data_IF_224231389252
#
_entry.id   IF_224231389252
#
_cell.length_a   1.000
_cell.length_b   1.000
_cell.length_c   1.000
_cell.angle_alpha   90.00
_cell.angle_beta   90.00
_cell.angle_gamma   90.00
#
_symmetry.space_group_name_H-M   'P 1'
#
loop_
_entity.id
_entity.type
_entity.pdbx_description
1 polymer ?
#
# COMPACT_ATOMS: atom_id res chain seq x y z
N UNK A 1 11.72 -19.22 27.08
CA UNK A 1 11.62 -19.19 25.48
C UNK A 1 10.02 -19.23 25.42
N UNK A 2 9.45 -18.07 25.10
CA UNK A 2 8.49 -18.33 24.16
C UNK A 2 7.76 -19.55 23.47
N UNK A 3 6.40 -19.92 23.42
CA UNK A 3 6.71 -21.06 22.34
C UNK A 3 6.14 -20.82 21.03
N UNK A 4 6.61 -21.18 19.63
CA UNK A 4 6.40 -20.93 18.77
C UNK A 4 5.48 -21.89 18.26
N UNK A 5 4.16 -21.22 17.64
CA UNK A 5 3.11 -22.24 16.79
C UNK A 5 3.28 -21.58 15.65
N UNK A 6 3.31 -22.83 14.59
CA UNK A 6 3.55 -22.29 13.03
C UNK A 6 2.28 -22.76 12.61
N UNK A 7 1.90 -22.03 11.38
CA UNK A 7 0.69 -22.67 10.52
C UNK A 7 0.80 -23.60 10.08
N UNK A 8 -0.08 -24.69 9.49
CA UNK A 8 0.28 -25.68 8.65
C UNK A 8 1.28 -25.70 7.87
N UNK A 9 1.26 -24.66 7.32
CA UNK A 9 1.70 -23.85 5.24
C UNK A 9 2.68 -23.30 5.96
N UNK A 10 3.42 -22.80 7.06
CA UNK A 10 4.69 -21.64 7.61
C UNK A 10 5.73 -22.90 6.43
N UNK A 11 6.27 -22.09 5.53
CA UNK A 11 7.14 -22.22 4.57
C UNK A 11 8.50 -21.69 5.31
N UNK A 12 8.27 -20.92 6.89
CA UNK A 12 9.49 -20.27 7.48
C UNK A 12 9.28 -18.48 6.97
N UNK A 13 10.41 -17.92 8.08
CA UNK A 13 10.17 -16.76 7.40
C UNK A 13 10.84 -15.89 6.48
N UNK A 14 10.03 -14.63 5.71
CA UNK A 14 9.99 -14.70 3.93
C UNK A 14 11.67 -13.64 3.68
N UNK A 15 11.95 -13.52 4.92
CA UNK A 15 13.03 -12.53 4.51
C UNK A 15 13.84 -12.49 6.37
N UNK A 16 15.27 -12.11 6.23
CA UNK A 16 15.93 -12.01 7.18
C UNK A 16 15.42 -11.22 8.29
N UNK A 17 14.33 -10.09 8.35
CA UNK A 17 14.40 -9.37 9.20
C UNK A 17 13.33 -9.89 10.14
N UNK A 18 12.45 -10.79 9.46
CA UNK A 18 11.20 -11.90 10.06
C UNK A 18 12.44 -12.56 11.03
N UNK A 19 13.63 -13.02 10.66
CA UNK A 19 14.20 -14.45 11.07
C UNK A 19 14.06 -13.62 12.42
N UNK A 20 15.02 -12.54 11.94
CA UNK A 20 15.85 -11.96 13.71
C UNK A 20 14.66 -11.46 14.82
N UNK A 21 13.30 -11.14 14.38
CA UNK A 21 12.22 -10.57 14.71
C UNK A 21 12.03 -12.40 15.57
N UNK A 22 11.98 -13.58 14.59
CA UNK A 22 11.55 -14.43 15.48
C UNK A 22 12.48 -15.06 16.43
N UNK A 23 13.45 -15.21 16.40
CA UNK A 23 14.13 -15.45 16.79
C UNK A 23 14.48 -14.88 18.64
N UNK A 24 14.55 -13.40 18.15
CA UNK A 24 14.70 -12.26 19.32
C UNK A 24 13.58 -12.64 20.42
N UNK A 25 12.26 -12.64 19.57
CA UNK A 25 11.09 -12.88 20.50
C UNK A 25 11.05 -14.16 21.21
N UNK A 26 11.23 -15.48 20.47
CA UNK A 26 11.49 -16.61 20.72
C UNK A 26 12.16 -16.65 21.92
N UNK A 27 13.63 -16.04 22.39
CA UNK A 27 14.73 -15.75 23.57
C UNK A 27 13.78 -15.06 24.47
N UNK A 28 13.07 -13.91 24.04
CA UNK A 28 13.12 -13.16 25.28
C UNK A 28 11.77 -13.29 26.10
N UNK A 29 10.24 -13.36 25.27
CA UNK A 29 9.38 -13.60 25.77
C UNK A 29 9.42 -14.84 26.66
N UNK A 30 8.44 -14.91 28.03
CA UNK A 30 8.03 -16.05 28.44
C UNK A 30 7.50 -17.48 27.90
N UNK A 31 7.71 -18.03 28.52
CA UNK A 31 7.25 -19.51 28.42
C UNK A 31 5.96 -19.77 28.31
N UNK A 32 4.97 -18.54 28.97
CA UNK A 32 3.73 -19.26 28.59
C UNK A 32 3.15 -18.67 27.18
N UNK A 33 4.10 -17.49 26.39
CA UNK A 33 3.55 -16.61 25.53
C UNK A 33 3.39 -17.93 24.09
N UNK A 34 2.39 -17.59 22.83
CA UNK A 34 2.94 -18.14 21.96
C UNK A 34 3.31 -17.34 20.83
N UNK A 35 4.30 -17.04 20.22
CA UNK A 35 4.20 -16.89 18.90
C UNK A 35 4.63 -17.57 17.52
N UNK A 36 3.21 -16.57 16.43
CA UNK A 36 2.87 -17.23 15.61
C UNK A 36 3.30 -16.56 13.87
N UNK A 37 4.07 -16.73 13.67
CA UNK A 37 4.73 -16.03 12.43
C UNK A 37 4.43 -17.05 11.20
N UNK A 38 4.20 -15.54 10.44
CA UNK A 38 3.80 -16.17 9.21
C UNK A 38 1.85 -16.42 8.83
N UNK A 39 1.56 -16.15 9.54
CA UNK A 39 0.20 -16.33 9.55
C UNK A 39 -0.70 -15.87 8.08
N UNK A 40 -1.19 -16.42 7.60
CA UNK A 40 -2.02 -15.94 6.41
C UNK A 40 -3.61 -16.02 6.22
N UNK A 41 -4.18 -15.77 6.62
CA UNK A 41 -5.82 -15.37 7.06
C UNK A 41 -6.60 -14.98 5.95
N UNK A 42 -7.34 -16.27 4.90
CA UNK A 42 -8.24 -15.79 4.37
C UNK A 42 -9.68 -14.90 4.71
N UNK A 43 -10.15 -13.94 4.22
CA UNK A 43 -11.49 -13.21 4.42
C UNK A 43 -12.32 -13.59 3.07
N UNK A 44 -13.80 -14.00 3.23
CA UNK A 44 -14.52 -13.88 2.83
C UNK A 44 -15.33 -12.28 2.53
N UNK A 45 -15.06 -11.88 1.84
CA UNK A 45 -15.60 -10.13 1.39
C UNK A 45 -17.29 -10.44 1.08
N UNK A 46 -18.08 -9.43 0.83
CA UNK A 46 -19.59 -9.26 1.03
C UNK A 46 -20.08 -10.02 -0.32
N UNK A 47 -18.98 -10.04 -1.47
CA UNK A 47 -19.36 -10.77 -2.49
C UNK A 47 -18.21 -12.15 -2.78
N UNK A 48 -18.45 -13.00 -1.81
CA UNK A 48 -17.58 -14.25 -2.03
C UNK A 48 -16.52 -14.41 -2.36
N UNK A 49 -15.80 -12.96 -2.03
CA UNK A 49 -14.31 -12.96 -2.77
C UNK A 49 -13.36 -13.05 -1.59
N UNK A 50 -12.68 -14.29 -1.78
CA UNK A 50 -11.22 -14.05 -1.22
C UNK A 50 -10.86 -13.82 -0.86
N UNK A 51 -10.11 -12.89 0.35
CA UNK A 51 -9.03 -12.23 -0.21
C UNK A 51 -8.07 -12.60 1.09
N UNK A 52 -6.80 -12.39 1.06
CA UNK A 52 -5.46 -13.44 1.45
C UNK A 52 -5.11 -11.99 2.61
N UNK A 53 -4.58 -11.73 4.12
CA UNK A 53 -4.25 -10.92 4.71
C UNK A 53 -2.74 -11.62 5.43
N UNK A 54 -1.47 -11.32 4.84
CA UNK A 54 -0.92 -11.85 5.58
C UNK A 54 0.00 -10.95 6.69
N UNK A 55 0.48 -11.59 7.63
CA UNK A 55 0.53 -11.28 9.15
C UNK A 55 1.78 -11.86 9.66
N UNK A 56 2.60 -10.97 9.49
CA UNK A 56 4.47 -11.20 10.06
C UNK A 56 4.39 -11.53 11.32
N UNK A 57 4.34 -11.13 12.17
CA UNK A 57 4.34 -12.51 13.10
C UNK A 57 3.21 -11.50 14.55
N UNK A 58 2.31 -12.63 14.80
CA UNK A 58 0.92 -12.66 16.22
C UNK A 58 1.78 -12.94 17.16
N UNK A 59 1.49 -12.54 18.26
CA UNK A 59 1.89 -12.91 19.78
C UNK A 59 0.66 -12.69 20.66
N UNK A 60 0.20 -14.24 21.15
CA UNK A 60 -0.56 -14.19 22.02
C UNK A 60 -0.10 -14.31 23.44
N UNK A 61 -0.76 -13.19 24.11
CA UNK A 61 -0.41 -13.34 25.84
C UNK A 61 -1.45 -13.63 26.64
N UNK A 62 -0.97 -13.94 28.09
CA UNK A 62 -2.23 -14.13 29.23
C UNK A 62 -3.07 -12.76 28.80
N UNK A 63 -2.76 -11.74 28.47
CA UNK A 63 -3.27 -10.34 28.64
C UNK A 63 -3.92 -9.31 27.10
N UNK A 64 -3.24 -9.86 26.92
CA UNK A 64 -3.15 -9.16 25.16
C UNK A 64 -2.72 -10.05 23.78
N UNK A 65 -3.36 -9.80 22.32
CA UNK A 65 -2.93 -9.80 21.44
C UNK A 65 -2.52 -8.95 20.65
N UNK A 66 -1.14 -9.20 20.00
CA UNK A 66 -0.15 -8.26 19.33
C UNK A 66 -0.09 -8.96 17.85
N UNK A 67 -0.76 -7.89 16.97
CA UNK A 67 -0.13 -7.98 15.59
C UNK A 67 1.15 -6.87 15.72
N UNK A 68 2.42 -7.46 15.01
CA UNK A 68 3.91 -7.46 14.92
C UNK A 68 3.61 -7.24 12.99
N UNK A 69 3.82 -6.09 12.83
CA UNK A 69 4.41 -5.55 11.28
C UNK A 69 5.73 -5.55 11.28
N UNK A 70 6.65 -6.22 10.14
CA UNK A 70 8.12 -6.16 10.38
C UNK A 70 8.48 -5.55 9.13
N UNK A 71 9.93 -4.73 9.35
CA UNK A 71 10.17 -3.97 8.41
C UNK A 71 11.50 -3.74 8.30
N UNK A 72 12.28 -4.55 7.84
CA UNK A 72 13.78 -4.68 7.63
C UNK A 72 14.32 -3.18 6.79
N UNK A 73 14.08 -2.06 7.23
CA UNK A 73 14.78 -1.00 6.69
C UNK A 73 16.42 -0.58 6.99
N UNK A 74 16.82 0.28 6.22
CA UNK A 74 18.47 0.24 6.59
C UNK A 74 18.48 1.62 6.12
N UNK A 75 19.04 2.62 6.69
CA UNK A 75 18.95 4.18 6.38
C UNK A 75 18.39 5.02 7.50
N UNK A 76 18.17 6.29 7.21
CA UNK A 76 17.43 7.17 7.83
C UNK A 76 16.21 7.43 7.48
N UNK A 77 15.24 7.32 8.89
CA UNK A 77 14.12 7.24 8.96
C UNK A 77 13.34 7.94 9.41
N UNK A 78 12.63 8.86 9.23
CA UNK A 78 11.60 10.31 9.77
C UNK A 78 10.33 10.23 9.72
N UNK A 79 9.92 10.61 10.48
CA UNK A 79 7.95 10.32 9.96
C UNK A 79 7.11 10.80 11.28
N UNK A 80 5.65 11.39 10.94
CA UNK A 80 4.89 11.08 12.34
C UNK A 80 3.62 10.43 11.96
N UNK A 81 2.63 10.95 12.27
CA UNK A 81 0.96 9.73 12.34
C UNK A 81 1.01 10.02 10.72
N UNK A 82 1.22 10.50 9.72
CA UNK A 82 0.65 10.87 8.62
C UNK A 82 1.58 10.76 7.93
N UNK A 83 2.93 10.47 7.22
CA UNK A 83 3.63 10.59 6.85
C UNK A 83 5.08 10.15 7.38
N UNK A 84 5.94 9.31 6.42
CA UNK A 84 7.18 8.64 6.70
C UNK A 84 8.14 8.39 5.71
N UNK A 85 9.29 9.03 6.10
CA UNK A 85 10.58 9.12 5.07
C UNK A 85 11.78 8.24 5.35
N UNK A 86 12.16 7.57 4.37
CA UNK A 86 13.13 6.74 4.24
C UNK A 86 14.48 7.36 3.44
N UNK A 87 15.23 7.82 4.19
CA UNK A 87 16.47 8.76 3.10
C UNK A 87 15.92 9.65 2.52
N UNK A 88 15.11 10.70 2.75
CA UNK A 88 14.48 11.75 2.29
C UNK A 88 13.38 11.13 1.20
N UNK A 89 12.90 10.00 1.15
CA UNK A 89 12.06 9.74 0.40
C UNK A 89 10.47 9.07 0.73
N UNK A 90 9.81 9.58 0.62
CA UNK A 90 8.11 9.19 1.20
C UNK A 90 7.88 7.70 1.20
N UNK A 91 7.69 7.12 1.92
CA UNK A 91 7.12 5.61 1.80
C UNK A 91 5.89 5.45 2.72
N UNK A 92 5.35 4.36 2.59
CA UNK A 92 3.46 3.88 3.13
C UNK A 92 4.25 3.60 4.42
N UNK A 93 3.25 4.46 5.18
CA UNK A 93 3.28 4.48 6.93
C UNK A 93 2.84 3.41 7.04
N UNK A 94 3.65 1.96 7.80
CA UNK A 94 3.26 1.04 8.15
C UNK A 94 2.67 0.68 9.12
N UNK A 95 2.21 1.69 10.21
CA UNK A 95 0.99 1.72 11.20
C UNK A 95 -0.23 1.20 10.57
N UNK A 96 -0.65 1.94 9.41
CA UNK A 96 -1.87 2.21 8.51
C UNK A 96 -1.94 0.85 7.63
N UNK A 97 -1.17 0.13 7.55
CA UNK A 97 -1.61 -1.12 6.95
C UNK A 97 -1.92 -2.00 7.91
N UNK A 98 -0.89 -2.10 9.01
CA UNK A 98 -0.94 -2.83 10.30
C UNK A 98 -2.13 -3.07 11.19
N UNK A 99 -2.28 -1.31 11.20
CA UNK A 99 -4.02 -1.10 11.98
C UNK A 99 -4.97 -1.72 10.64
N UNK A 100 -5.23 -1.24 9.76
CA UNK A 100 -6.08 -2.06 8.83
C UNK A 100 -6.19 -3.74 9.26
N UNK A 101 -5.23 -4.39 9.08
CA UNK A 101 -4.93 -5.69 9.24
C UNK A 101 -5.70 -6.28 10.48
N UNK A 102 -4.55 -5.62 11.80
CA UNK A 102 -6.04 -5.83 12.91
C UNK A 102 -7.01 -5.89 13.55
N UNK A 103 -7.77 -4.58 12.62
CA UNK A 103 -9.34 -4.81 12.57
C UNK A 103 -10.01 -5.87 11.66
N UNK A 104 -9.20 -6.04 10.62
CA UNK A 104 -9.92 -6.97 9.39
C UNK A 104 -9.93 -8.82 10.51
N UNK A 105 -8.40 -8.87 11.41
CA UNK A 105 -8.55 -10.01 11.87
C UNK A 105 -9.01 -9.94 12.85
N UNK A 106 -9.40 -8.80 13.82
CA UNK A 106 -10.46 -8.88 14.87
C UNK A 106 -12.00 -9.08 14.38
N UNK A 107 -12.30 -8.31 13.17
CA UNK A 107 -13.36 -8.78 12.96
C UNK A 107 -13.94 -10.39 12.31
N UNK A 108 -13.36 -11.27 11.93
CA UNK A 108 -13.35 -12.16 11.60
C UNK A 108 -13.10 -13.20 12.60
N UNK A 109 -12.28 -12.84 14.07
CA UNK A 109 -12.66 -13.38 15.21
C UNK A 109 -14.02 -13.53 15.68
N UNK A 110 -14.56 -12.09 15.53
CA UNK A 110 -15.85 -12.47 16.37
C UNK A 110 -16.69 -12.38 15.52
N UNK A 111 -16.77 -12.75 14.24
CA UNK A 111 -17.87 -12.92 13.28
C UNK A 111 -18.07 -14.45 13.68
N UNK A 112 -16.73 -15.48 13.93
CA UNK A 112 -16.58 -16.93 13.86
C UNK A 112 -16.97 -17.36 15.13
N UNK A 113 -16.59 -16.51 16.25
CA UNK A 113 -16.42 -16.53 17.16
C UNK A 113 -17.09 -15.51 18.59
N UNK A 114 -18.84 -14.96 18.21
CA UNK A 114 -19.00 -13.77 18.86
C UNK A 114 -18.92 -13.75 20.23
N UNK A 115 -19.25 -15.00 20.75
CA UNK A 115 -18.70 -15.16 22.80
C UNK A 115 -17.40 -14.77 23.07
N UNK A 116 -16.24 -14.61 21.97
CA UNK A 116 -14.73 -14.65 22.16
C UNK A 116 -14.48 -13.14 22.87
N UNK A 117 -14.38 -12.71 24.42
CA UNK A 117 -13.82 -11.66 24.67
C UNK A 117 -12.73 -11.30 24.65
N UNK A 118 -11.82 -11.38 23.35
CA UNK A 118 -10.52 -11.10 23.48
C UNK A 118 -9.49 -9.46 23.50
N UNK A 119 -10.67 -8.66 23.65
CA UNK A 119 -10.19 -7.04 23.54
C UNK A 119 -10.12 -6.58 22.65
N UNK A 120 -9.04 -5.70 22.16
CA UNK A 120 -8.33 -5.14 20.38
C UNK A 120 -7.28 -5.97 20.86
N UNK A 121 -7.23 -6.20 19.27
CA UNK A 121 -5.73 -6.54 18.90
C UNK A 121 -4.66 -5.29 19.12
N UNK A 122 -3.45 -5.25 19.33
CA UNK A 122 -2.35 -4.44 19.80
C UNK A 122 -1.71 -4.19 18.27
N UNK A 123 -1.39 -3.26 18.01
CA UNK A 123 -0.63 -2.78 16.72
C UNK A 123 0.25 -3.00 16.74
N UNK A 124 1.55 -3.79 16.52
CA UNK A 124 2.97 -2.70 16.48
C UNK A 124 3.48 -3.44 15.60
N UNK A 125 4.72 -2.09 15.21
CA UNK A 125 5.77 -1.98 13.95
C UNK A 125 6.63 -2.25 14.52
N UNK A 126 7.77 -3.00 14.04
CA UNK A 126 9.06 -3.27 14.22
C UNK A 126 9.95 -3.01 13.03
N UNK A 127 11.36 -2.26 13.62
CA UNK A 127 12.66 -1.99 12.85
C UNK A 127 13.44 -3.20 13.31
N UNK A 128 13.75 -4.07 12.31
CA UNK A 128 14.71 -5.54 12.73
C UNK A 128 15.96 -5.19 12.06
N UNK A 129 16.30 -3.97 11.31
CA UNK A 129 17.66 -3.91 10.71
C UNK A 129 18.63 -3.64 11.63
N UNK A 130 19.51 -4.38 12.08
CA UNK A 130 20.61 -3.97 12.93
C UNK A 130 21.23 -2.78 13.07
N UNK A 131 21.08 -2.10 12.32
CA UNK A 131 21.51 -0.56 12.50
C UNK A 131 20.55 0.56 12.29
N UNK A 132 19.17 0.38 12.01
CA UNK A 132 18.02 1.33 12.31
C UNK A 132 17.89 1.24 13.69
N UNK A 133 16.94 2.82 13.83
CA UNK A 133 17.02 3.48 14.85
C UNK A 133 15.46 4.34 14.41
N UNK A 134 14.64 4.61 15.79
CA UNK A 134 13.47 5.31 15.25
C UNK A 134 13.71 6.91 15.95
N UNK A 135 15.19 7.47 15.71
CA UNK A 135 15.00 8.66 16.57
C UNK A 135 14.71 9.79 15.55
N UNK A 136 14.62 9.42 13.93
CA UNK A 136 14.11 10.13 13.49
C UNK A 136 12.54 10.57 13.51
N UNK A 137 11.75 9.77 14.35
CA UNK A 137 10.29 9.67 14.30
C UNK A 137 9.53 10.60 15.19
N UNK A 138 8.48 11.49 15.27
CA UNK A 138 8.32 12.27 16.32
C UNK A 138 7.74 11.96 16.98
N UNK A 139 8.73 11.96 18.61
CA UNK A 139 8.26 11.51 19.87
C UNK A 139 6.81 11.45 20.78
N UNK A 140 6.09 12.65 20.08
CA UNK A 140 5.05 13.08 20.18
C UNK A 140 3.63 11.82 19.98
N UNK A 141 3.98 11.61 18.69
CA UNK A 141 3.27 10.82 18.00
C UNK A 141 3.16 9.37 18.50
N UNK A 142 1.55 8.78 18.21
CA UNK A 142 1.54 7.47 18.48
C UNK A 142 2.03 6.91 17.74
N UNK A 143 2.42 6.55 16.19
CA UNK A 143 3.30 5.67 15.91
C UNK A 143 4.18 5.95 16.50
N UNK A 144 5.41 6.63 17.11
CA UNK A 144 6.43 6.43 17.57
C UNK A 144 6.21 5.24 19.25
N UNK A 145 4.98 5.52 19.70
CA UNK A 145 5.02 4.86 20.90
C UNK A 145 4.92 3.59 20.74
N UNK A 146 3.84 3.14 19.20
CA UNK A 146 3.50 2.08 18.87
C UNK A 146 5.17 1.17 18.10
N UNK A 147 5.98 2.27 17.90
CA UNK A 147 7.42 1.30 17.24
C UNK A 147 8.30 1.38 17.46
N UNK A 148 9.15 0.16 17.59
CA UNK A 148 10.17 -0.92 18.22
C UNK A 148 10.93 -1.01 17.33
N UNK A 149 12.43 -0.96 18.10
CA UNK A 149 13.53 -1.61 17.61
C UNK A 149 13.59 -3.27 17.93
N UNK A 150 14.66 -3.64 17.67
CA UNK A 150 14.82 -5.39 18.55
C UNK A 150 15.78 -5.32 19.72
N UNK A 151 14.69 -4.72 20.85
CA UNK A 151 15.47 -4.43 22.05
C UNK A 151 14.57 -5.00 23.18
N UNK A 152 15.12 -4.28 24.56
CA UNK A 152 14.23 -4.72 25.75
C UNK A 152 13.04 -4.20 25.63
N UNK A 153 12.59 -3.03 24.65
CA UNK A 153 11.82 -1.83 25.51
C UNK A 153 10.56 -2.61 23.76
N UNK A 154 10.50 -3.22 23.50
CA UNK A 154 10.13 -4.44 22.89
C UNK A 154 9.56 -5.42 23.54
N UNK A 155 10.38 -6.17 24.42
CA UNK A 155 9.57 -7.15 25.37
C UNK A 155 9.35 -6.77 26.29
N UNK A 156 9.07 -5.45 27.26
CA UNK A 156 8.69 -4.91 27.99
C UNK A 156 7.73 -4.33 28.22
N UNK A 157 7.38 -3.64 26.57
CA UNK A 157 5.91 -3.27 26.04
C UNK A 157 4.76 -4.70 25.99
N UNK A 158 5.24 -6.00 25.44
CA UNK A 158 4.39 -6.80 25.12
C UNK A 158 3.84 -7.69 26.68
N UNK A 159 5.23 -7.62 27.45
CA UNK A 159 5.28 -8.02 28.58
C UNK A 159 4.12 -7.54 29.55
N UNK A 160 3.82 -5.93 29.58
CA UNK A 160 3.85 -5.38 30.61
C UNK A 160 1.96 -5.27 30.54
N UNK A 161 1.62 -5.85 31.48
CA UNK A 161 -0.41 -5.85 32.04
C UNK A 161 -0.98 -4.84 31.98
N UNK A 162 0.31 -3.58 32.47
CA UNK A 162 -0.81 -2.24 32.77
C UNK A 162 -1.26 -1.76 31.63
N UNK A 163 -0.57 -1.81 30.80
CA UNK A 163 -0.73 -1.04 29.43
C UNK A 163 -2.43 -1.74 28.52
N UNK A 164 -2.49 -2.90 28.88
CA UNK A 164 -3.91 -3.30 28.39
C UNK A 164 -5.14 -3.97 29.32
N UNK A 165 -4.89 -3.34 30.76
CA UNK A 165 -5.80 -3.46 31.94
C UNK A 165 -7.38 -2.85 31.45
N UNK A 166 -7.78 -3.33 30.46
CA UNK A 166 -9.35 -3.40 30.55
C UNK A 166 -10.54 -4.47 29.98
N UNK A 167 -10.01 -5.57 30.49
CA UNK A 167 -10.54 -6.76 30.95
C UNK A 167 -10.25 -7.05 32.09
N UNK A 168 -10.91 -7.57 33.21
CA UNK A 168 -10.40 -8.12 34.32
C UNK A 168 -9.84 -9.78 34.50
N UNK A 169 -10.26 -9.95 33.07
CA UNK A 169 -10.04 -11.95 33.41
C UNK A 169 -8.75 -11.36 32.05
N UNK A 170 -8.39 -10.14 31.69
CA UNK A 170 -7.41 -10.84 30.32
C UNK A 170 -7.88 -12.18 28.88
N UNK A 171 -6.62 -12.55 28.37
CA UNK A 171 -7.18 -13.47 27.24
C UNK A 171 -6.77 -15.12 27.33
N UNK A 172 -6.25 -14.68 28.88
CA UNK A 172 -5.73 -16.16 29.24
C UNK A 172 -6.66 -17.84 29.18
N UNK A 173 -8.01 -17.62 29.34
CA UNK A 173 -8.75 -18.79 28.83
C UNK A 173 -8.99 -18.98 27.53
N UNK A 174 -8.79 -17.45 26.55
CA UNK A 174 -9.08 -17.89 25.17
C UNK A 174 -7.55 -18.70 24.50
N UNK A 175 -6.37 -18.46 25.23
CA UNK A 175 -5.03 -18.69 24.84
C UNK A 175 -4.81 -19.53 23.58
N UNK A 176 -5.04 -20.94 24.15
CA UNK A 176 -5.18 -21.81 23.35
C UNK A 176 -6.09 -21.91 21.97
N UNK A 177 -7.49 -21.49 22.42
CA UNK A 177 -8.40 -21.72 21.07
C UNK A 177 -7.76 -20.26 20.42
N UNK A 178 -7.82 -19.16 20.68
CA UNK A 178 -7.00 -18.01 19.66
C UNK A 178 -5.49 -18.58 18.83
N UNK A 179 -4.75 -19.49 19.54
CA UNK A 179 -3.61 -20.03 18.81
C UNK A 179 -4.27 -21.34 17.92
N UNK A 180 -5.02 -21.85 18.34
CA UNK A 180 -5.44 -22.94 17.26
C UNK A 180 -6.41 -22.29 16.16
N UNK A 181 -7.10 -20.79 16.37
CA UNK A 181 -7.57 -20.62 15.07
C UNK A 181 -6.92 -20.27 14.39
N UNK A 182 -5.94 -19.55 14.54
CA UNK A 182 -4.77 -18.90 14.00
C UNK A 182 -3.48 -19.73 13.51
N UNK A 183 -3.94 -20.75 13.61
CA UNK A 183 -2.76 -21.95 13.09
C UNK A 183 -3.78 -22.89 12.73
N UNK A 184 -4.80 -22.66 12.87
CA UNK A 184 -5.99 -24.15 12.46
C UNK A 184 -5.96 -24.05 10.67
N UNK A 185 -7.22 -24.48 10.08
CA UNK A 185 -8.32 -24.78 8.69
C UNK A 185 -8.12 -23.32 8.25
N UNK A 186 -7.95 -22.66 8.97
CA UNK A 186 -8.62 -21.09 8.77
C UNK A 186 -7.39 -20.05 8.10
N UNK A 187 -5.91 -20.88 8.33
CA UNK A 187 -4.97 -20.46 7.67
C UNK A 187 -4.36 -20.71 6.11
N UNK A 188 -4.37 -20.13 5.42
CA UNK A 188 -4.23 -20.74 3.84
C UNK A 188 -2.70 -20.67 3.76
N UNK A 189 -2.20 -21.78 2.84
CA UNK A 189 -0.93 -21.48 2.09
C UNK A 189 -0.52 -19.96 1.73
N UNK A 190 0.45 -19.80 1.65
CA UNK A 190 0.85 -18.93 1.04
C UNK A 190 1.08 -18.89 -0.08
N UNK A 191 0.08 -18.21 -0.87
CA UNK A 191 0.32 -18.31 -2.34
C UNK A 191 1.83 -18.39 -3.13
N UNK A 192 2.21 -18.79 -3.80
CA UNK A 192 3.60 -18.53 -5.02
C UNK A 192 3.43 -17.26 -5.58
N UNK A 193 4.69 -16.48 -5.69
CA UNK A 193 4.73 -15.52 -5.94
C UNK A 193 4.32 -15.62 -7.68
N UNK A 194 3.21 -14.36 -7.64
CA UNK A 194 2.36 -14.45 -9.14
C UNK A 194 2.85 -14.09 -9.93
N UNK A 195 3.24 -15.22 -11.08
CA UNK A 195 4.17 -14.74 -11.83
C UNK A 195 3.46 -13.81 -13.43
N UNK A 196 2.08 -14.02 -13.11
CA UNK A 196 1.39 -13.77 -14.49
C UNK A 196 0.38 -12.10 -14.01
N UNK A 197 -0.13 -11.74 -14.70
CA UNK A 197 -1.47 -10.89 -14.56
C UNK A 197 -2.33 -10.75 -16.04
N UNK A 198 -3.21 -11.46 -15.87
CA UNK A 198 -3.73 -11.76 -17.26
C UNK A 198 -2.87 -12.79 -17.93
N UNK A 199 -2.87 -11.95 -19.20
CA UNK A 199 -1.90 -12.90 -20.86
C UNK A 199 -0.54 -11.93 -20.40
N UNK A 200 -0.50 -11.34 -19.24
CA UNK A 200 0.77 -10.61 -18.89
C UNK A 200 1.88 -11.52 -18.03
N UNK A 201 3.03 -11.45 -18.36
CA UNK A 201 4.01 -12.40 -17.41
C UNK A 201 5.01 -11.25 -17.04
N UNK A 202 4.90 -11.21 -15.06
CA UNK A 202 5.72 -10.37 -14.67
C UNK A 202 7.04 -10.71 -14.86
N UNK A 203 8.06 -9.53 -15.36
CA UNK A 203 9.53 -9.21 -15.64
C UNK A 203 9.84 -9.08 -14.33
N UNK A 204 9.19 -7.59 -13.67
CA UNK A 204 10.16 -6.71 -12.84
C UNK A 204 9.04 -6.12 -11.66
N UNK A 205 8.97 -5.87 -10.18
CA UNK A 205 7.84 -4.87 -9.69
C UNK A 205 8.91 -3.72 -9.52
N UNK A 206 8.25 -2.81 -10.44
CA UNK A 206 8.23 -1.47 -10.15
C UNK A 206 8.42 -0.54 -9.44
N UNK A 207 7.03 -0.46 -8.67
CA UNK A 207 6.87 0.26 -7.61
C UNK A 207 5.61 -0.75 -6.52
N UNK A 208 5.77 -0.20 -5.03
CA UNK A 208 4.70 -0.40 -4.90
C UNK A 208 3.95 0.63 -3.99
N UNK A 209 3.04 1.07 -3.49
CA UNK A 209 2.61 2.16 -2.47
C UNK A 209 0.98 1.74 -2.07
N UNK A 210 0.81 2.75 -1.16
CA UNK A 210 -0.89 2.44 -0.21
C UNK A 210 -2.13 2.04 -1.16
N UNK A 211 -1.77 2.25 -2.92
CA UNK A 211 -2.81 2.72 -3.38
C UNK A 211 -2.71 1.68 -4.32
N UNK A 212 -1.84 1.17 -5.01
CA UNK A 212 -1.25 0.45 -6.25
C UNK A 212 -0.15 -0.15 -6.03
N UNK A 213 0.24 -1.57 -6.97
CA UNK A 213 1.33 -1.95 -7.15
C UNK A 213 1.41 -1.84 -9.01
N UNK A 214 2.48 -1.52 -9.10
CA UNK A 214 3.39 -1.45 -10.29
C UNK A 214 4.10 -2.21 -10.90
N UNK A 215 3.65 -3.35 -12.37
CA UNK A 215 4.87 -4.21 -12.48
C UNK A 215 5.02 -4.01 -14.41
N UNK A 216 6.46 -4.44 -14.22
CA UNK A 216 6.55 -4.47 -15.84
C UNK A 216 6.58 -5.66 -16.20
N UNK A 217 5.84 -5.51 -17.19
CA UNK A 217 4.94 -7.19 -17.79
C UNK A 217 5.22 -7.30 -19.46
N UNK A 218 5.53 -8.50 -19.86
CA UNK A 218 5.63 -8.84 -21.08
C UNK A 218 4.49 -9.65 -21.40
N UNK A 219 3.75 -9.77 -22.66
CA UNK A 219 2.87 -10.60 -23.10
C UNK A 219 3.02 -11.71 -23.63
N UNK A 220 2.42 -12.81 -22.76
CA UNK A 220 3.00 -14.15 -23.45
C UNK A 220 3.10 -14.86 -24.60
N UNK A 221 2.32 -13.88 -25.66
CA UNK A 221 2.44 -14.43 -26.84
C UNK A 221 3.78 -13.14 -27.99
N UNK A 222 3.80 -12.23 -27.32
CA UNK A 222 4.52 -10.99 -28.10
C UNK A 222 5.91 -10.72 -27.18
N UNK A 223 6.78 -11.18 -27.02
CA UNK A 223 7.78 -10.84 -26.53
C UNK A 223 8.80 -10.11 -27.14
N UNK A 224 8.42 -9.06 -27.53
CA UNK A 224 9.21 -7.74 -28.22
C UNK A 224 8.56 -6.62 -27.45
N UNK A 225 6.87 -6.93 -26.61
CA UNK A 225 6.41 -5.64 -26.44
C UNK A 225 6.65 -5.82 -24.76
N UNK A 226 6.77 -4.62 -24.27
CA UNK A 226 6.44 -4.33 -22.79
C UNK A 226 5.46 -3.59 -22.09
N UNK A 227 5.35 -4.08 -21.38
CA UNK A 227 3.96 -3.32 -20.98
C UNK A 227 3.94 -2.84 -19.36
N UNK A 228 3.58 -1.91 -18.64
CA UNK A 228 3.25 -1.03 -17.36
C UNK A 228 1.84 -1.68 -17.08
N UNK A 229 1.93 -2.42 -15.65
CA UNK A 229 0.53 -2.87 -15.62
C UNK A 229 0.58 -2.16 -14.29
N UNK A 230 -0.89 -1.62 -13.80
CA UNK A 230 -0.61 -0.96 -12.53
C UNK A 230 -1.83 -1.52 -11.84
N UNK A 231 -2.04 -2.28 -10.42
CA UNK A 231 -2.80 -3.33 -10.03
C UNK A 231 -3.38 -2.28 -8.59
N UNK A 232 -4.51 -1.81 -8.82
CA UNK A 232 -5.14 -1.24 -7.60
C UNK A 232 -6.23 -2.29 -7.11
N UNK A 233 -5.40 -2.61 -5.53
CA UNK A 233 -6.43 -3.74 -4.77
C UNK A 233 -7.90 -2.43 -4.70
N UNK A 234 -9.13 -3.57 -5.10
CA UNK A 234 -10.43 -2.84 -4.41
C UNK A 234 -10.85 -3.67 -3.43
N UNK A 235 -10.19 -2.79 -2.29
CA UNK A 235 -10.82 -3.31 -0.94
C UNK A 235 -12.17 -3.06 -0.60
N UNK A 236 -12.91 -3.48 -0.87
CA UNK A 236 -14.57 -3.19 -0.54
C UNK A 236 -14.96 -3.85 1.10
N UNK A 237 -14.14 -4.97 1.57
CA UNK A 237 -14.72 -5.62 2.60
C UNK A 237 -15.08 -4.70 3.90
N UNK A 238 -14.16 -3.40 3.92
CA UNK A 238 -14.58 -2.73 5.14
C UNK A 238 -15.16 -1.09 4.68
N UNK A 239 -15.49 -0.95 3.66
CA UNK A 239 -15.71 0.49 3.15
C UNK A 239 -17.59 0.75 3.15
N UNK A 240 -17.99 1.89 3.45
CA UNK A 240 -19.19 1.81 3.60
C UNK A 240 -19.32 2.40 2.56
N UNK A 241 -20.96 2.20 2.10
CA UNK A 241 -21.79 1.81 1.02
C UNK A 241 -20.81 3.41 0.48
N UNK A 242 -21.22 4.70 0.83
CA UNK A 242 -20.40 5.64 0.42
C UNK A 242 -18.92 5.60 -0.15
N UNK A 243 -18.26 5.08 0.29
CA UNK A 243 -16.89 4.75 -0.13
C UNK A 243 -16.46 3.70 -1.11
N UNK A 244 -17.39 3.06 -0.92
CA UNK A 244 -17.88 1.82 -2.27
C UNK A 244 -18.12 2.48 -2.95
N UNK A 245 -19.24 3.75 -3.40
CA UNK A 245 -19.56 4.42 -4.60
C UNK A 245 -18.62 5.27 -5.07
N UNK A 246 -17.40 5.83 -3.93
CA UNK A 246 -16.54 6.55 -4.80
C UNK A 246 -15.54 5.97 -5.59
N UNK A 247 -15.00 5.02 -4.76
CA UNK A 247 -14.39 3.59 -5.74
C UNK A 247 -14.65 3.44 -7.05
N UNK A 248 -15.87 2.98 -7.08
CA UNK A 248 -16.57 2.56 -8.14
C UNK A 248 -16.87 3.85 -9.18
N UNK A 249 -16.63 5.20 -8.52
CA UNK A 249 -16.80 6.02 -9.61
C UNK A 249 -15.31 6.53 -9.98
N UNK A 250 -14.44 6.16 -9.01
CA UNK A 250 -13.34 6.42 -9.58
C UNK A 250 -12.85 5.32 -10.65
N UNK A 251 -13.02 3.68 -10.77
CA UNK A 251 -12.98 3.06 -11.97
C UNK A 251 -13.50 3.31 -13.16
N UNK A 252 -14.64 4.12 -12.98
CA UNK A 252 -15.50 4.00 -14.08
C UNK A 252 -15.00 5.76 -14.44
N UNK A 253 -14.70 6.30 -13.83
CA UNK A 253 -14.01 7.72 -14.26
C UNK A 253 -12.49 7.45 -15.70
N UNK A 254 -12.01 6.36 -15.01
CA UNK A 254 -10.65 6.01 -15.70
C UNK A 254 -11.06 4.99 -16.87
N UNK A 255 -12.11 4.52 -16.55
CA UNK A 255 -12.47 3.62 -18.06
C UNK A 255 -13.51 4.87 -19.27
N UNK A 256 -14.18 5.68 -18.55
CA UNK A 256 -14.71 6.52 -19.47
C UNK A 256 -14.10 7.81 -19.99
N UNK A 257 -13.20 8.46 -19.33
CA UNK A 257 -12.38 9.55 -19.82
C UNK A 257 -11.21 8.38 -21.18
N UNK A 258 -10.90 7.95 -20.83
CA UNK A 258 -10.02 6.99 -21.97
C UNK A 258 -10.69 6.40 -23.46
N UNK A 259 -12.32 6.42 -23.13
CA UNK A 259 -13.08 6.28 -23.93
C UNK A 259 -13.55 7.70 -24.59
N UNK A 260 -13.61 8.50 -23.85
CA UNK A 260 -14.16 9.93 -24.13
C UNK A 260 -13.19 10.98 -25.22
N UNK A 261 -11.76 10.73 -24.75
CA UNK A 261 -10.47 11.21 -25.33
C UNK A 261 -9.77 10.55 -26.44
N UNK A 262 -10.28 9.28 -26.37
CA UNK A 262 -9.63 8.30 -27.41
C UNK A 262 -7.78 8.35 -27.80
N UNK A 263 -7.48 8.50 -28.74
CA UNK A 263 -5.65 8.73 -29.23
C UNK A 263 -5.12 9.82 -29.11
N UNK A 264 -4.53 10.17 -28.41
CA UNK A 264 -3.57 11.42 -28.00
C UNK A 264 -2.33 11.53 -27.62
N UNK A 265 -1.33 11.56 -28.54
CA UNK A 265 0.24 11.58 -28.31
C UNK A 265 0.82 12.35 -26.87
N UNK A 266 -0.48 12.86 -26.16
CA UNK A 266 0.05 13.49 -25.09
C UNK A 266 -0.29 13.03 -23.92
N UNK A 267 -1.46 12.07 -23.88
CA UNK A 267 -2.14 11.26 -23.12
C UNK A 267 -1.72 9.82 -22.94
N UNK A 268 -1.42 9.05 -21.80
CA UNK A 268 -0.87 8.10 -22.03
C UNK A 268 -2.14 6.98 -22.20
N UNK A 269 -2.14 5.91 -23.78
CA UNK A 269 -3.02 5.06 -24.03
C UNK A 269 -3.13 4.07 -22.87
N UNK A 270 -4.26 3.88 -22.44
CA UNK A 270 -4.59 3.14 -21.30
C UNK A 270 -5.65 1.75 -21.11
N UNK A 271 -5.67 0.79 -21.54
CA UNK A 271 -6.69 -0.27 -21.15
C UNK A 271 -6.84 -0.58 -19.94
N UNK A 272 -7.88 -0.29 -19.53
CA UNK A 272 -8.41 -0.36 -17.93
C UNK A 272 -9.16 -1.87 -17.57
N UNK A 273 -9.10 -2.83 -16.89
CA UNK A 273 -9.82 -4.08 -16.86
C UNK A 273 -9.89 -4.19 -15.51
N UNK A 274 -11.09 -4.98 -15.20
CA UNK A 274 -10.68 -5.58 -13.60
C UNK A 274 -10.61 -7.01 -13.84
N UNK A 275 -10.21 -7.71 -12.96
CA UNK A 275 -10.17 -9.52 -12.50
C UNK A 275 -11.64 -9.99 -12.77
N UNK A 276 -11.78 -11.41 -13.03
CA UNK A 276 -12.74 -11.90 -13.17
C UNK A 276 -13.66 -11.76 -11.16
N UNK A 277 -13.15 -11.54 -10.37
CA UNK A 277 -13.92 -11.72 -8.87
C UNK A 277 -13.91 -10.07 -8.76
N UNK A 278 -13.67 -9.15 -9.45
CA UNK A 278 -13.48 -7.64 -9.16
C UNK A 278 -13.19 -7.25 -8.15
N UNK A 279 -12.20 -7.94 -7.17
CA UNK A 279 -11.04 -7.20 -6.55
C UNK A 279 -9.78 -6.35 -6.82
N UNK A 280 -9.84 -6.11 -8.22
CA UNK A 280 -8.19 -5.91 -8.01
C UNK A 280 -8.79 -5.19 -9.86
N UNK A 281 -8.68 -3.49 -9.68
CA UNK A 281 -8.68 -3.02 -10.76
C UNK A 281 -7.08 -2.84 -11.21
N UNK A 282 -6.92 -2.76 -13.11
CA UNK A 282 -5.94 -2.38 -13.48
C UNK A 282 -6.01 -1.74 -14.66
N UNK A 283 -4.62 -0.64 -14.74
CA UNK A 283 -4.58 -0.10 -15.59
C UNK A 283 -3.38 -0.72 -16.66
N UNK A 284 -3.17 -0.90 -17.75
CA UNK A 284 -2.46 -1.43 -18.89
C UNK A 284 -1.60 -0.65 -19.87
N UNK A 285 -0.53 -0.38 -19.35
CA UNK A 285 -0.35 0.92 -20.72
C UNK A 285 1.07 0.23 -20.93
N UNK A 286 1.62 0.68 -22.56
CA UNK A 286 2.59 0.24 -22.91
C UNK A 286 3.90 0.95 -22.76
N UNK A 287 4.93 0.13 -22.10
CA UNK A 287 6.14 0.48 -21.51
C UNK A 287 7.29 0.62 -22.67
N UNK A 288 7.61 2.39 -22.37
CA UNK A 288 8.69 2.42 -23.62
C UNK A 288 9.80 3.69 -23.00
N UNK A 289 10.25 2.41 -22.10
CA UNK A 289 11.33 3.43 -21.13
C UNK A 289 11.21 4.54 -20.35
N UNK A 290 10.15 4.79 -20.30
CA UNK A 290 9.57 6.02 -19.75
C UNK A 290 10.19 6.35 -18.08
N UNK A 291 10.23 7.50 -17.65
CA UNK A 291 9.69 7.37 -16.29
C UNK A 291 8.83 8.49 -15.31
N UNK A 292 8.34 8.37 -14.50
CA UNK A 292 7.50 9.56 -13.85
C UNK A 292 8.51 10.90 -13.89
N UNK A 293 7.87 12.28 -14.29
CA UNK A 293 8.21 12.92 -13.94
C UNK A 293 8.94 13.54 -12.41
N UNK A 294 8.08 12.83 -11.13
CA UNK A 294 8.83 12.59 -9.88
C UNK A 294 10.29 11.98 -9.72
N UNK A 295 10.54 11.01 -10.68
CA UNK A 295 11.63 10.01 -10.83
C UNK A 295 12.69 10.97 -11.30
N UNK A 296 12.49 11.85 -12.51
CA UNK A 296 13.54 12.72 -12.98
C UNK A 296 13.87 13.83 -12.17
N UNK A 297 13.11 14.30 -11.92
CA UNK A 297 13.20 15.36 -10.89
C UNK A 297 13.92 15.04 -9.22
N UNK A 298 13.56 13.93 -8.73
CA UNK A 298 14.72 13.41 -7.60
C UNK A 298 16.14 12.86 -7.96
N UNK A 299 16.07 12.60 -9.59
CA UNK A 299 17.24 12.49 -9.91
C UNK A 299 18.51 13.64 -10.58
N UNK A 300 17.70 14.74 -10.87
CA UNK A 300 18.07 16.06 -11.00
C UNK A 300 18.76 15.85 -12.84
N UNK A 301 17.98 15.07 -13.67
CA UNK A 301 18.64 14.83 -14.84
C UNK A 301 17.84 15.56 -16.06
N UNK A 302 17.53 17.04 -15.69
CA UNK A 302 16.38 17.79 -16.73
C UNK A 302 17.53 18.92 -17.29
N UNK A 303 17.45 18.89 -18.53
CA UNK A 303 17.73 20.25 -19.32
C UNK A 303 17.02 21.14 -19.50
N UNK A 304 17.09 22.23 -19.41
CA UNK A 304 16.62 23.88 -19.22
C UNK A 304 15.20 23.27 -20.68
N UNK A 305 15.91 22.72 -21.43
CA UNK A 305 15.25 22.86 -23.19
C UNK A 305 13.51 21.90 -22.67
N UNK A 306 14.10 20.65 -21.60
CA UNK A 306 13.41 19.35 -21.66
C UNK A 306 12.01 19.80 -20.69
N UNK A 307 11.86 20.97 -19.81
CA UNK A 307 11.18 21.53 -18.67
C UNK A 307 9.74 22.12 -19.62
N UNK A 308 10.43 23.44 -20.41
CA UNK A 308 9.48 23.92 -21.75
C UNK A 308 8.96 22.67 -22.15
N UNK A 309 9.13 21.63 -23.21
CA UNK A 309 8.51 20.69 -23.81
C UNK A 309 7.60 19.84 -23.03
N UNK A 310 7.71 19.78 -21.26
CA UNK A 310 6.95 18.75 -21.13
C UNK A 310 5.60 19.78 -20.49
N UNK A 311 5.90 20.81 -20.44
CA UNK A 311 4.77 21.80 -19.69
C UNK A 311 3.65 22.39 -21.37
N UNK A 312 4.31 21.87 -22.33
CA UNK A 312 3.98 22.03 -23.35
C UNK A 312 3.08 20.92 -23.50
N UNK A 313 3.30 19.85 -23.45
CA UNK A 313 3.15 18.33 -23.96
C UNK A 313 1.92 18.25 -22.78
N UNK A 314 2.05 18.34 -21.32
CA UNK A 314 1.05 18.49 -20.23
C UNK A 314 -0.26 19.48 -20.64
N UNK A 315 0.11 20.29 -21.30
CA UNK A 315 -0.67 21.71 -21.71
C UNK A 315 -1.75 21.03 -22.82
N UNK A 316 -1.03 20.41 -24.18
CA UNK A 316 -1.98 20.06 -25.01
C UNK A 316 -2.81 18.49 -24.87
N UNK A 317 -1.94 18.08 -23.48
CA UNK A 317 -2.68 16.55 -23.00
C UNK A 317 -4.29 17.57 -22.30
N UNK A 318 -4.07 18.43 -21.15
CA UNK A 318 -5.30 19.12 -20.91
C UNK A 318 -6.20 19.77 -21.68
N UNK A 319 -5.57 20.29 -22.87
CA UNK A 319 -6.36 20.47 -24.06
C UNK A 319 -7.46 19.63 -24.70
N UNK A 320 -6.45 18.67 -24.71
CA UNK A 320 -7.33 17.15 -25.78
C UNK A 320 -8.43 16.75 -24.47
N UNK A 321 -8.26 16.71 -23.47
CA UNK A 321 -9.39 16.12 -22.57
C UNK A 321 -10.36 17.18 -22.36
N UNK A 322 -9.76 18.16 -21.85
CA UNK A 322 -11.16 19.40 -21.77
C UNK A 322 -12.25 19.94 -22.90
N UNK A 323 -11.33 19.46 -24.25
CA UNK A 323 -11.79 19.43 -25.87
C UNK A 323 -13.22 18.44 -25.71
N UNK A 324 -13.14 17.05 -24.87
CA UNK A 324 -14.18 16.28 -24.69
C UNK A 324 -14.97 16.30 -23.47
N UNK A 325 -14.68 17.16 -22.69
CA UNK A 325 -15.23 17.84 -21.28
C UNK A 325 -14.58 17.13 -20.25
N UNK A 326 -13.69 16.28 -20.30
CA UNK A 326 -12.95 15.69 -19.26
C UNK A 326 -11.91 16.68 -18.36
N UNK A 327 -12.27 16.13 -17.05
CA UNK A 327 -10.90 17.65 -16.39
C UNK A 327 -10.63 16.53 -15.32
N UNK A 328 -8.98 16.41 -15.44
CA UNK A 328 -8.13 15.57 -14.93
C UNK A 328 -8.26 15.29 -13.66
N UNK A 329 -8.12 16.55 -12.50
CA UNK A 329 -8.25 16.55 -11.22
C UNK A 329 -6.91 16.10 -11.03
N UNK A 330 -5.97 15.48 -11.01
CA UNK A 330 -5.27 15.01 -10.32
C UNK A 330 -3.57 15.12 -11.28
N UNK A 331 -3.75 16.36 -11.63
CA UNK A 331 -2.19 16.83 -12.47
C UNK A 331 -1.00 16.92 -11.14
N UNK A 332 0.32 15.97 -11.67
CA UNK A 332 1.19 15.86 -10.43
C UNK A 332 1.95 15.02 -10.92
N UNK A 333 3.14 15.47 -10.72
CA UNK A 333 4.29 14.53 -11.22
C UNK A 333 4.56 13.37 -11.35
N UNK A 334 3.92 12.54 -10.55
CA UNK A 334 4.01 11.10 -10.65
C UNK A 334 3.03 10.56 -12.12
N UNK A 335 1.81 11.29 -12.48
CA UNK A 335 1.26 11.46 -13.25
C UNK A 335 1.44 11.71 -14.26
N UNK A 336 2.71 12.36 -14.60
CA UNK A 336 3.41 12.96 -15.77
C UNK A 336 4.64 11.95 -16.31
N UNK A 337 4.60 11.22 -17.42
CA UNK A 337 5.47 10.16 -18.11
C UNK A 337 6.21 11.18 -18.72
N UNK A 338 7.87 10.96 -18.38
CA UNK A 338 8.67 11.65 -19.66
C UNK A 338 9.57 10.70 -20.34
N UNK A 339 9.38 10.53 -21.51
CA UNK A 339 10.49 9.68 -22.68
C UNK A 339 11.27 10.14 -22.75
N UNK A 340 11.99 9.19 -23.44
CA UNK A 340 13.49 9.76 -24.06
C UNK A 340 13.23 10.69 -25.18
N UNK A 341 13.95 11.79 -25.21
CA UNK A 341 13.87 13.28 -25.81
C UNK A 341 13.22 13.97 -25.19
N UNK A 342 12.94 13.95 -24.30
CA UNK A 342 11.78 15.57 -23.32
C UNK A 342 10.49 15.21 -23.60
N UNK A 343 9.91 14.23 -24.45
CA UNK A 343 8.53 14.34 -24.69
C UNK A 343 8.02 13.76 -23.31
N UNK A 344 6.52 14.02 -23.05
CA UNK A 344 5.66 14.16 -21.75
C UNK A 344 4.46 13.45 -22.24
N UNK A 345 3.83 12.84 -21.55
CA UNK A 345 2.15 12.22 -21.31
C UNK A 345 1.73 11.92 -20.22
N UNK A 346 0.61 12.99 -20.11
CA UNK A 346 -0.62 12.65 -18.72
C UNK A 346 -0.98 11.07 -19.07
N UNK A 347 -1.30 10.79 -17.54
CA UNK A 347 -1.73 9.42 -17.27
C UNK A 347 -2.59 9.48 -16.17
N UNK A 348 -3.36 8.60 -15.58
CA UNK A 348 -4.25 8.34 -14.31
C UNK A 348 -5.11 9.37 -14.15
N UNK A 349 -6.49 8.86 -15.08
CA UNK A 349 -7.70 9.79 -15.16
C UNK A 349 -8.85 9.40 -14.05
N UNK A 350 -8.33 8.36 -13.40
CA UNK A 350 -9.12 7.89 -12.47
C UNK A 350 -9.96 9.18 -11.25
N UNK A 351 -9.53 10.56 -10.88
CA UNK A 351 -9.78 11.20 -10.45
C UNK A 351 -10.91 12.24 -11.21
N UNK A 352 -11.32 12.00 -12.41
CA UNK A 352 -11.42 12.86 -13.68
C UNK A 352 -13.22 13.11 -13.32
N UNK A 353 -13.33 14.46 -13.83
CA UNK A 353 -14.64 14.60 -14.02
C UNK A 353 -15.37 15.19 -15.31
N UNK A 354 -16.30 14.68 -15.15
CA UNK A 354 -17.27 14.56 -16.34
C UNK A 354 -18.62 15.62 -16.12
N UNK A 355 -18.36 16.92 -17.18
CA UNK A 355 -19.60 17.97 -16.94
C UNK A 355 -20.49 17.12 -18.37
N UNK A 356 -21.53 16.59 -17.58
CA UNK A 356 -22.93 16.25 -17.81
C UNK A 356 -23.96 17.33 -17.92
N UNK A 357 -23.77 18.17 -17.33
CA UNK A 357 -25.19 19.67 -17.00
C UNK A 357 -24.08 20.56 -16.93
N UNK A 358 -23.78 22.07 -17.80
CA UNK A 358 -23.80 22.65 -17.29
C UNK A 358 -24.12 23.68 -16.20
N UNK A 359 -23.31 23.37 -14.84
CA UNK A 359 -22.95 24.92 -13.52
C UNK A 359 -22.01 25.49 -13.92
N UNK A 360 -22.11 26.35 -14.41
CA UNK A 360 -21.13 27.85 -14.88
C UNK A 360 -19.89 28.16 -13.96
N UNK A 361 -19.85 27.69 -12.64
CA UNK A 361 -19.84 28.23 -11.38
C UNK A 361 -18.44 27.76 -10.81
N UNK A 362 -17.20 27.05 -11.16
CA UNK A 362 -16.24 25.96 -10.79
C UNK A 362 -14.87 26.03 -11.97
N UNK A 363 -13.91 27.78 -11.48
CA UNK A 363 -12.84 28.02 -11.96
C UNK A 363 -11.83 26.66 -11.26
N UNK A 364 -12.48 25.92 -11.58
CA UNK A 364 -11.40 24.75 -11.09
C UNK A 364 -9.73 24.47 -11.33
N UNK A 365 -9.30 24.85 -12.04
CA UNK A 365 -8.25 24.42 -13.10
C UNK A 365 -7.29 25.55 -13.21
N UNK A 366 -6.78 26.22 -12.66
CA UNK A 366 -6.03 27.85 -12.01
C UNK A 366 -4.78 26.90 -10.87
N UNK A 367 -5.71 26.13 -9.71
CA UNK A 367 -4.67 25.53 -9.13
C UNK A 367 -3.98 24.90 -9.41
N UNK A 368 -4.42 23.82 -9.95
CA UNK A 368 -3.98 22.63 -10.48
C UNK A 368 -2.46 22.98 -11.38
N UNK A 369 -2.50 23.96 -12.55
CA UNK A 369 -1.27 24.44 -13.13
C UNK A 369 -0.85 25.41 -12.47
N UNK A 370 -1.37 26.05 -11.38
CA UNK A 370 -0.34 26.90 -10.48
C UNK A 370 0.21 26.06 -9.49
N UNK A 371 -0.20 24.55 -9.29
CA UNK A 371 0.66 23.73 -7.98
C UNK A 371 1.85 23.56 -9.23
N UNK A 372 1.33 23.12 -10.51
CA UNK A 372 3.11 22.65 -11.20
C UNK A 372 4.04 23.89 -11.30
N UNK A 373 2.92 24.83 -11.60
CA UNK A 373 4.13 25.91 -12.20
C UNK A 373 4.70 26.35 -10.75
N UNK A 374 4.39 26.40 -9.80
CA UNK A 374 5.15 26.84 -8.74
C UNK A 374 5.91 25.61 -8.36
N UNK A 375 5.58 24.04 -8.54
CA UNK A 375 6.24 23.17 -8.13
C UNK A 375 7.96 23.29 -8.78
N UNK A 376 7.60 23.97 -10.01
CA UNK A 376 8.39 23.73 -11.47
C UNK A 376 9.69 25.15 -11.15
N UNK A 377 8.87 26.51 -10.38
CA UNK A 377 9.35 27.27 -9.90
C UNK A 377 10.52 27.19 -8.52
N UNK A 378 9.65 26.71 -7.88
CA UNK A 378 10.20 26.30 -6.36
C UNK A 378 11.30 25.66 -6.67
N UNK A 379 11.98 24.97 -7.56
CA UNK A 379 12.68 23.67 -8.32
C UNK A 379 13.66 24.77 -9.40
N UNK A 380 13.85 26.06 -9.81
CA UNK A 380 14.17 26.52 -10.62
C UNK A 380 14.58 27.34 -9.53
N UNK A 381 14.55 27.99 -8.24
CA UNK A 381 15.04 28.94 -7.05
C UNK A 381 15.61 28.44 -6.84
N UNK A 382 16.07 26.93 -6.49
CA UNK A 382 16.92 26.16 -5.60
C UNK A 382 18.03 25.64 -6.12
N UNK A 383 18.51 26.41 -7.81
CA UNK A 383 19.72 25.44 -8.50
C UNK A 383 19.70 27.31 -8.93
#
# INVERSE_FOLDING_TARGET
MAIIKRPPHDDGPVNAGEQRLLDYLSVKLPNNYFIIPNCNIAITGPNRIMKYWEYDCIVVTPHALYHIENKDWAGNLEGDDYAWFRNGQEVANPHKTAGLKSRILASKIKNQHPDWNFGQIITLVTLSHPQQSKFGLDPTCDTYKQTFTLGDALVDFISNHELVARSENGIQPLMAQLTDFLTGESVERRRAERTTIFNYTIEEKLQETEEFTEYLCVPQFIATARYRVREYPLDVADKSPKELQQLNLSVQNAYMAQEKIGDSPYIVNTKCQMNEEQTYYYEISRYQDESSLRAKLNQKTFKQTDKLSIIMDVANALKAAHKVQVYHRNVCPENIYVYEGGRAALANFRMSWFVEHIDLSFSVNSAAISRLLSLLQNYWMAM
#
